data_IF_635705587653
#
_entry.id   IF_635705587653
#
_cell.length_a   1.000
_cell.length_b   1.000
_cell.length_c   1.000
_cell.angle_alpha   90.00
_cell.angle_beta   90.00
_cell.angle_gamma   90.00
#
_symmetry.space_group_name_H-M   'P 1'
#
loop_
_entity.id
_entity.type
_entity.pdbx_description
1 polymer ?
#
# COMPACT_ATOMS: atom_id res chain seq x y z
N UNK A 1 -6.70 -21.16 17.54
CA UNK A 1 -7.05 -21.41 16.38
C UNK A 1 -5.91 -20.37 15.33
N UNK A 2 -4.34 -20.86 15.38
CA UNK A 2 -4.12 -20.06 14.78
C UNK A 2 -3.83 -19.49 13.18
N UNK A 3 -4.09 -18.51 13.18
CA UNK A 3 -4.25 -17.55 11.93
C UNK A 3 -2.96 -17.93 10.88
N UNK A 4 -3.70 -18.77 9.97
CA UNK A 4 -2.19 -19.34 9.21
C UNK A 4 -1.80 -17.83 8.46
N UNK A 5 -0.05 -17.57 8.72
CA UNK A 5 0.51 -16.20 7.88
C UNK A 5 -0.34 -15.25 7.24
N UNK A 6 -1.26 -14.46 7.37
CA UNK A 6 -1.67 -13.63 5.94
C UNK A 6 -0.24 -13.68 5.28
N UNK A 7 -0.32 -13.87 3.71
CA UNK A 7 0.33 -13.21 3.02
C UNK A 7 0.72 -12.01 3.17
N UNK A 8 2.28 -11.41 3.08
CA UNK A 8 3.31 -10.67 3.39
C UNK A 8 2.26 -9.27 2.65
N UNK A 9 1.35 -9.21 1.67
CA UNK A 9 1.46 -7.74 1.08
C UNK A 9 0.87 -6.57 1.96
N UNK A 10 1.36 -5.77 1.63
CA UNK A 10 1.00 -4.60 1.75
C UNK A 10 0.96 -3.34 0.83
N UNK A 11 0.90 -2.50 1.49
CA UNK A 11 0.69 -1.05 0.16
C UNK A 11 1.38 0.05 0.57
N UNK A 12 2.67 -0.29 -0.03
CA UNK A 12 4.24 0.41 -0.17
C UNK A 12 4.14 2.00 -0.19
N UNK A 13 3.18 2.08 -1.52
CA UNK A 13 3.15 3.59 -2.05
C UNK A 13 2.36 4.23 -2.62
N UNK A 14 1.65 5.27 -2.15
CA UNK A 14 0.52 5.72 -2.71
C UNK A 14 0.81 7.03 -3.23
N UNK A 15 0.22 7.43 -4.62
CA UNK A 15 0.15 8.55 -5.44
C UNK A 15 -1.12 8.92 -5.73
N UNK A 16 -1.69 10.16 -5.43
CA UNK A 16 -2.93 10.35 -5.65
C UNK A 16 -2.28 12.08 -6.19
N UNK A 17 -4.18 11.97 -6.98
CA UNK A 17 -3.75 12.65 -7.66
C UNK A 17 -4.40 14.20 -7.63
N UNK A 18 -3.89 15.56 -7.69
CA UNK A 18 -4.18 16.66 -7.47
C UNK A 18 -5.16 17.54 -8.18
N UNK A 19 -5.34 17.42 -9.79
CA UNK A 19 -5.50 17.70 -10.46
C UNK A 19 -7.06 17.47 -11.53
N UNK A 20 -8.41 18.23 -11.34
CA UNK A 20 -9.21 18.17 -11.91
C UNK A 20 -9.36 17.45 -13.51
N UNK A 21 -8.03 17.18 -14.21
CA UNK A 21 -7.98 17.02 -15.64
C UNK A 21 -8.44 15.38 -16.24
N UNK A 22 -8.27 15.02 -14.93
CA UNK A 22 -8.59 13.64 -15.13
C UNK A 22 -7.51 12.94 -15.79
N UNK A 23 -6.30 13.10 -15.74
CA UNK A 23 -5.41 12.57 -16.47
C UNK A 23 -5.11 10.93 -16.10
N UNK A 24 -5.85 10.70 -14.84
CA UNK A 24 -5.71 9.36 -14.90
C UNK A 24 -4.62 8.94 -13.98
N UNK A 25 -3.68 9.57 -13.21
CA UNK A 25 -2.10 9.49 -13.12
C UNK A 25 -1.88 9.02 -11.75
N UNK A 26 -3.20 8.42 -10.90
CA UNK A 26 -3.56 8.28 -9.09
C UNK A 26 -3.13 6.76 -9.69
N UNK A 27 -2.12 6.15 -9.00
CA UNK A 27 -1.54 4.64 -8.41
C UNK A 27 -1.08 4.14 -7.24
N UNK A 28 -1.39 2.82 -6.97
CA UNK A 28 -1.20 2.52 -5.81
C UNK A 28 0.00 1.29 -5.77
N UNK A 29 0.95 1.16 -5.79
CA UNK A 29 1.89 -0.12 -5.39
C UNK A 29 1.59 -0.87 -3.78
N UNK A 30 1.90 -2.01 -4.36
CA UNK A 30 1.66 -3.06 -3.24
C UNK A 30 3.53 -4.08 -3.33
N UNK A 31 3.38 -4.24 -2.22
CA UNK A 31 5.09 -4.73 -1.51
C UNK A 31 4.88 -5.85 -1.21
N UNK A 32 5.18 -7.17 -2.03
CA UNK A 32 5.48 -8.52 -1.28
C UNK A 32 6.58 -8.42 0.36
N UNK A 33 5.94 -8.49 1.13
CA UNK A 33 7.32 -8.37 2.33
C UNK A 33 7.79 -9.70 2.88
N UNK A 34 7.77 -11.14 1.69
CA UNK A 34 7.89 -12.26 1.74
C UNK A 34 9.05 -12.26 0.78
N UNK A 35 9.63 -13.74 1.21
CA UNK A 35 10.69 -13.63 -0.14
C UNK A 35 9.77 -15.02 -1.09
N UNK A 36 8.86 -15.62 -0.78
CA UNK A 36 7.65 -16.34 -1.64
C UNK A 36 7.11 -15.66 -2.95
N UNK A 37 6.78 -16.01 -3.92
CA UNK A 37 6.09 -15.90 -4.83
C UNK A 37 4.30 -15.53 -4.23
N UNK A 38 4.03 -14.74 -4.40
CA UNK A 38 2.37 -14.84 -4.03
C UNK A 38 1.78 -14.21 -5.03
N UNK A 39 0.38 -14.88 -5.35
CA UNK A 39 -0.64 -15.35 -6.50
C UNK A 39 -1.77 -14.17 -5.90
N UNK A 40 -2.22 -13.09 -6.43
CA UNK A 40 -2.88 -11.90 -6.48
C UNK A 40 -4.47 -12.26 -6.19
N UNK A 41 -4.68 -14.08 -7.27
CA UNK A 41 -5.94 -14.30 -7.63
C UNK A 41 -7.07 -13.96 -6.00
N UNK A 42 -8.23 -13.40 -6.05
CA UNK A 42 -8.80 -12.96 -4.96
C UNK A 42 -8.95 -12.03 -4.02
N UNK A 43 -7.31 -11.35 -4.09
CA UNK A 43 -7.00 -9.76 -3.33
C UNK A 43 -7.94 -8.90 -4.19
N UNK A 44 -8.16 -7.80 -3.18
CA UNK A 44 -8.74 -6.66 -3.75
C UNK A 44 -8.21 -5.33 -3.06
N UNK A 45 -7.91 -4.26 -4.09
CA UNK A 45 -7.72 -3.34 -3.87
C UNK A 45 -9.15 -2.62 -3.86
N UNK A 46 -9.80 -1.80 -2.91
CA UNK A 46 -10.85 -0.92 -2.17
C UNK A 46 -10.24 0.39 -2.39
N UNK A 47 -10.52 1.40 -3.18
CA UNK A 47 -10.96 2.94 -2.85
C UNK A 47 -11.72 3.66 -3.05
N UNK A 48 -11.65 4.73 -2.21
CA UNK A 48 -12.62 5.58 -2.29
C UNK A 48 -13.09 6.97 -1.83
N UNK A 49 -14.35 7.19 -1.27
CA UNK A 49 -14.20 8.28 -0.59
C UNK A 49 -15.71 8.01 0.43
N UNK A 50 -15.12 8.87 2.02
CA UNK A 50 -16.11 8.54 3.17
C UNK A 50 -17.77 9.29 2.62
N UNK A 51 -17.79 9.50 1.63
CA UNK A 51 -19.41 10.04 1.33
C UNK A 51 -19.68 8.72 0.75
N UNK A 52 -19.33 7.68 -0.37
CA UNK A 52 -19.98 6.59 -0.03
C UNK A 52 -19.51 5.55 -1.28
N UNK A 53 -18.82 6.43 -2.03
CA UNK A 53 -18.33 6.18 -3.89
C UNK A 53 -17.27 4.95 -3.57
N UNK A 54 -17.09 4.35 -3.67
CA UNK A 54 -16.31 2.87 -3.41
C UNK A 54 -16.49 2.03 -4.81
N UNK A 55 -14.65 1.91 -4.99
CA UNK A 55 -14.27 1.13 -6.07
C UNK A 55 -13.55 -0.15 -5.56
N UNK A 56 -14.16 -1.82 -5.97
CA UNK A 56 -13.21 -2.73 -5.63
C UNK A 56 -12.93 -2.76 -7.14
N UNK A 57 -11.84 -3.72 -6.74
CA UNK A 57 -10.83 -3.55 -7.81
C UNK A 57 -9.99 -4.73 -7.81
N UNK A 58 -10.75 -6.13 -8.41
CA UNK A 58 -9.93 -7.49 -8.38
C UNK A 58 -8.56 -7.21 -8.70
N UNK A 59 -7.33 -7.97 -7.80
CA UNK A 59 -5.68 -8.26 -8.11
C UNK A 59 -5.65 -9.06 -9.39
N UNK A 60 -4.62 -9.07 -10.54
CA UNK A 60 -4.22 -10.38 -11.02
C UNK A 60 -3.20 -10.11 -10.91
N UNK A 61 -2.45 -11.31 -11.61
CA UNK A 61 -0.90 -11.42 -11.81
C UNK A 61 -0.59 -12.24 -10.14
N UNK A 62 1.14 -11.78 -10.31
CA UNK A 62 1.96 -12.34 -8.90
C UNK A 62 2.96 -11.45 -8.76
N UNK A 63 2.94 -11.50 -7.47
CA UNK A 63 4.11 -10.58 -6.80
C UNK A 63 5.61 -11.47 -6.49
N UNK A 64 6.47 -11.70 -7.32
CA UNK A 64 7.82 -12.17 -6.63
C UNK A 64 8.03 -11.62 -5.40
N UNK A 65 8.55 -12.52 -4.14
CA UNK A 65 9.41 -11.98 -3.27
C UNK A 65 10.04 -11.05 -3.29
N UNK A 66 9.96 -9.87 -2.25
CA UNK A 66 10.24 -8.70 -2.09
C UNK A 66 10.06 -7.77 -3.77
N UNK A 67 9.29 -8.36 -4.98
CA UNK A 67 8.78 -7.81 -5.75
C UNK A 67 7.88 -6.50 -5.22
N UNK A 68 7.47 -6.01 -6.08
CA UNK A 68 6.51 -4.80 -6.13
C UNK A 68 5.82 -5.28 -7.56
N UNK A 69 3.93 -4.68 -7.26
CA UNK A 69 3.17 -4.68 -7.95
C UNK A 69 2.28 -3.33 -8.23
N UNK A 70 2.06 -2.72 -9.21
CA UNK A 70 1.92 -1.10 -9.45
C UNK A 70 0.53 -1.22 -10.03
N UNK A 71 -0.68 -0.70 -9.15
CA UNK A 71 -2.25 -1.08 -9.89
C UNK A 71 -2.50 0.35 -10.28
N UNK A 72 -2.75 0.86 -11.37
CA UNK A 72 -3.38 2.37 -11.52
C UNK A 72 -3.13 3.11 -13.07
N UNK A 73 -3.37 4.04 -12.76
CA UNK A 73 -3.31 4.32 -14.48
C UNK A 73 -4.39 4.64 -15.55
N UNK A 74 -4.32 4.95 -16.66
CA UNK A 74 -3.34 4.71 -17.67
C UNK A 74 -2.42 5.31 -17.82
N UNK A 75 -2.18 6.36 -17.46
CA UNK A 75 -1.21 7.64 -17.71
C UNK A 75 0.10 7.53 -17.44
N UNK A 76 1.20 7.72 -17.65
CA UNK A 76 2.78 7.60 -16.81
C UNK A 76 3.29 8.52 -17.17
N UNK A 77 4.22 9.61 -16.59
CA UNK A 77 4.82 10.81 -17.10
C UNK A 77 6.00 11.00 -15.85
N UNK A 78 6.48 11.43 -16.51
CA UNK A 78 7.66 12.59 -15.19
C UNK A 78 7.01 13.27 -13.84
N UNK A 79 5.89 13.59 -13.73
CA UNK A 79 5.19 14.29 -12.68
C UNK A 79 4.41 13.41 -11.98
N UNK A 80 4.44 11.81 -11.84
CA UNK A 80 3.20 10.78 -11.08
C UNK A 80 4.45 9.53 -11.25
N UNK A 81 5.99 9.82 -11.40
CA UNK A 81 7.13 8.70 -11.04
C UNK A 81 7.48 7.85 -12.85
N UNK A 82 6.67 8.25 -13.33
CA UNK A 82 7.07 7.27 -14.41
C UNK A 82 6.55 5.99 -14.18
N UNK A 83 5.14 5.37 -13.68
CA UNK A 83 5.29 4.03 -12.90
C UNK A 83 5.18 3.39 -14.51
N UNK A 84 5.81 1.95 -13.97
CA UNK A 84 5.38 0.49 -14.99
C UNK A 84 4.28 0.01 -14.22
N UNK A 85 2.68 0.23 -15.10
CA UNK A 85 2.06 -0.97 -14.12
C UNK A 85 1.76 -2.04 -14.69
N UNK A 86 1.62 -2.80 -12.98
CA UNK A 86 1.90 -4.39 -13.64
C UNK A 86 0.32 -4.64 -14.33
N UNK A 87 -0.99 -3.64 -13.58
CA UNK A 87 -2.14 -3.71 -13.52
C UNK A 87 -2.80 -2.60 -14.12
N UNK A 88 -3.46 -2.30 -15.38
CA UNK A 88 -3.59 -0.74 -15.20
C UNK A 88 -5.05 -0.76 -14.90
N UNK A 89 -5.88 0.13 -14.72
CA UNK A 89 -6.75 0.27 -13.70
C UNK A 89 -6.96 1.91 -13.51
N UNK A 90 -8.00 2.41 -14.09
CA UNK A 90 -8.56 3.68 -13.36
C UNK A 90 -9.00 3.58 -11.88
N UNK A 91 -8.62 4.40 -11.52
CA UNK A 91 -8.71 5.04 -9.66
C UNK A 91 -8.88 6.15 -8.91
N UNK A 92 -8.91 6.70 -10.64
CA UNK A 92 -9.80 8.02 -10.04
C UNK A 92 -11.08 8.47 -9.01
N UNK A 93 -11.49 7.50 -8.83
CA UNK A 93 -12.83 7.71 -8.02
C UNK A 93 -12.40 7.65 -6.28
N UNK A 94 -11.02 6.86 -6.69
CA UNK A 94 -10.25 6.66 -4.90
C UNK A 94 -9.25 7.70 -4.41
N UNK A 95 -8.29 7.69 -5.60
CA UNK A 95 -7.56 8.71 -5.26
C UNK A 95 -7.52 9.92 -6.00
N UNK A 96 -8.50 10.55 -6.42
CA UNK A 96 -8.79 12.02 -6.29
C UNK A 96 -8.86 13.07 -5.59
N UNK A 97 -7.81 13.62 -5.01
CA UNK A 97 -8.17 14.47 -4.40
C UNK A 97 -8.97 16.24 -5.33
N UNK A 98 -10.39 16.25 -4.74
CA UNK A 98 -11.10 17.11 -5.19
C UNK A 98 -11.20 18.55 -4.06
N UNK A 99 -10.25 18.53 -3.09
CA UNK A 99 -9.89 19.35 -2.20
C UNK A 99 -10.76 19.17 -1.26
N UNK A 100 -11.60 18.17 -1.03
CA UNK A 100 -12.96 17.83 0.16
C UNK A 100 -12.73 16.48 0.72
N UNK A 101 -12.77 16.24 1.53
CA UNK A 101 -13.30 14.79 2.33
C UNK A 101 -12.52 14.07 2.28
N UNK A 102 -12.36 12.87 2.92
CA UNK A 102 -11.73 11.53 3.26
C UNK A 102 -11.61 11.00 2.23
N UNK A 103 -10.47 10.28 1.92
CA UNK A 103 -10.33 9.46 0.55
C UNK A 103 -9.34 7.92 1.37
N UNK A 104 -9.37 7.11 0.92
CA UNK A 104 -8.70 5.92 1.25
C UNK A 104 -8.40 5.04 0.16
N UNK A 105 -7.46 4.20 0.56
CA UNK A 105 -7.00 2.40 -0.01
C UNK A 105 -6.81 1.67 0.91
N UNK A 106 -7.72 0.25 0.67
CA UNK A 106 -7.23 -0.27 1.63
C UNK A 106 -7.20 -2.03 0.43
N UNK A 107 -6.67 -2.68 0.91
CA UNK A 107 -6.01 -3.90 0.34
C UNK A 107 -6.97 -4.94 1.26
N UNK A 108 -7.42 -6.14 0.79
CA UNK A 108 -8.20 -6.95 1.32
C UNK A 108 -7.44 -8.34 0.80
N UNK A 109 -7.64 -9.62 1.61
CA UNK A 109 -7.10 -11.05 1.54
C UNK A 109 -8.50 -11.56 0.86
N UNK A 110 -7.94 -12.80 0.11
CA UNK A 110 -9.06 -13.21 -0.52
C UNK A 110 -10.12 -13.95 0.44
N UNK A 111 -11.56 -13.55 -0.02
CA UNK A 111 -12.56 -14.25 0.92
C UNK A 111 -13.01 -12.96 2.23
N UNK A 112 -12.04 -12.11 2.25
CA UNK A 112 -12.71 -10.86 3.06
C UNK A 112 -13.96 -9.93 2.16
N UNK A 113 -14.86 -10.30 3.58
CA UNK A 113 -15.68 -8.63 3.50
C UNK A 113 -15.51 -7.57 3.69
N UNK A 114 -15.55 -6.82 2.79
CA UNK A 114 -14.57 -5.17 3.19
C UNK A 114 -15.84 -4.41 3.97
N UNK A 115 -17.21 -4.74 3.60
CA UNK A 115 -18.50 -4.60 5.53
C UNK A 115 -18.04 -5.15 6.30
N UNK A 116 -17.13 -6.38 6.40
CA UNK A 116 -17.31 -7.21 7.83
C UNK A 116 -15.99 -6.90 8.28
N UNK A 117 -14.79 -7.38 7.68
CA UNK A 117 -13.49 -7.87 7.62
C UNK A 117 -13.01 -6.16 7.54
N UNK A 118 -11.98 -6.59 9.00
CA UNK A 118 -10.94 -5.17 8.32
C UNK A 118 -9.49 -5.39 6.97
N UNK A 119 -9.13 -4.30 6.46
CA UNK A 119 -7.91 -4.45 5.38
C UNK A 119 -6.97 -5.08 6.04
N UNK A 120 -6.04 -6.02 5.28
CA UNK A 120 -4.66 -6.27 5.90
C UNK A 120 -3.40 -4.66 5.82
N UNK A 121 -4.01 -3.74 4.82
CA UNK A 121 -3.71 -2.41 4.55
C UNK A 121 -4.02 -1.55 4.70
N UNK A 122 -3.90 -0.45 4.74
CA UNK A 122 -4.68 0.53 4.22
C UNK A 122 -4.49 1.70 4.36
N UNK A 123 -4.79 2.89 3.23
CA UNK A 123 -4.01 4.45 3.89
C UNK A 123 -5.41 5.16 3.37
N UNK A 124 -5.61 6.07 4.68
CA UNK A 124 -6.16 6.88 4.36
C UNK A 124 -5.65 8.28 4.34
N UNK A 125 -5.88 9.29 3.64
CA UNK A 125 -5.68 10.46 3.54
C UNK A 125 -6.68 11.57 3.17
N UNK A 126 -6.10 12.51 3.51
CA UNK A 126 -7.12 13.77 3.44
C UNK A 126 -6.35 15.08 3.12
N UNK A 127 -7.00 16.49 2.24
CA UNK A 127 -6.43 17.18 2.48
C UNK A 127 -6.25 18.44 3.16
N UNK A 128 -7.02 17.98 4.49
CA UNK A 128 -6.92 18.40 5.44
C UNK A 128 -6.25 17.09 6.55
N UNK A 129 -5.71 17.80 7.63
CA UNK A 129 -5.72 16.58 9.13
C UNK A 129 -7.30 16.33 10.15
N UNK A 130 -7.47 15.07 9.28
CA UNK A 130 -8.39 14.46 9.90
C UNK A 130 -8.64 14.61 11.56
N UNK A 131 -9.48 14.60 12.27
CA UNK A 131 -9.75 14.63 13.71
C UNK A 131 -9.70 13.31 13.63
N UNK A 132 -9.54 12.35 15.01
CA UNK A 132 -9.29 11.03 15.22
C UNK A 132 -10.92 10.12 14.83
N UNK A 133 -11.85 10.02 13.68
CA UNK A 133 -12.79 9.33 13.08
C UNK A 133 -12.49 8.19 12.20
N UNK A 134 -11.79 7.30 12.76
CA UNK A 134 -11.41 5.73 12.30
C UNK A 134 -13.03 5.30 12.47
N UNK A 135 -13.85 4.70 11.78
CA UNK A 135 -14.72 3.55 12.01
C UNK A 135 -13.95 2.42 12.67
N UNK A 136 -15.25 2.92 13.88
CA UNK A 136 -14.83 1.76 15.34
C UNK A 136 -15.17 0.62 14.98
N UNK A 137 -13.61 -0.14 14.58
CA UNK A 137 -13.66 -1.84 14.32
C UNK A 137 -12.41 -2.50 13.76
N UNK A 138 -11.90 -1.47 13.14
CA UNK A 138 -10.35 -1.92 12.18
C UNK A 138 -9.47 -1.29 13.10
N UNK A 139 -8.39 -1.57 14.00
CA UNK A 139 -7.52 -1.22 14.81
C UNK A 139 -6.08 -1.60 14.05
N UNK A 140 -5.78 -2.24 13.13
CA UNK A 140 -4.36 -2.79 12.15
C UNK A 140 -4.15 -2.70 11.54
N UNK A 141 -2.74 -1.62 10.98
CA UNK A 141 -2.35 -1.45 9.48
C UNK A 141 -3.26 -0.24 8.67
N UNK A 142 -4.06 0.40 9.62
CA UNK A 142 -4.51 1.86 9.18
C UNK A 142 -3.77 3.07 9.52
N UNK A 143 -3.47 3.39 8.39
CA UNK A 143 -2.24 5.01 8.49
C UNK A 143 -3.35 5.82 7.87
N UNK A 144 -3.46 6.91 8.57
CA UNK A 144 -3.88 8.07 8.48
C UNK A 144 -3.27 9.29 8.18
N UNK A 145 -3.09 9.80 7.10
CA UNK A 145 -2.22 10.49 6.27
C UNK A 145 -2.63 12.32 6.24
N UNK A 146 -1.88 12.99 6.19
CA UNK A 146 -1.69 14.06 5.33
C UNK A 146 -1.94 13.52 3.95
N UNK A 147 -3.15 14.31 2.70
CA UNK A 147 -2.53 13.73 1.46
C UNK A 147 -0.88 14.32 0.83
N UNK A 148 -0.84 13.62 0.19
CA UNK A 148 0.94 14.22 -0.58
C UNK A 148 0.40 14.78 -0.95
N UNK A 149 1.37 16.06 -1.13
CA UNK A 149 1.74 17.38 -1.71
C UNK A 149 1.30 17.08 -3.48
N UNK A 150 1.45 18.08 -4.47
CA UNK A 150 1.25 17.73 -5.77
C UNK A 150 2.55 16.69 -6.27
N UNK A 151 2.26 16.42 -7.07
CA UNK A 151 3.88 15.59 -7.50
C UNK A 151 4.27 14.76 -6.34
N UNK A 152 3.57 14.49 -5.55
CA UNK A 152 4.37 13.89 -4.11
C UNK A 152 3.11 12.63 -3.97
N UNK A 153 3.80 11.57 -3.59
CA UNK A 153 3.28 10.08 -3.04
C UNK A 153 3.37 10.05 -1.31
N UNK A 154 2.38 9.33 -0.82
CA UNK A 154 2.96 8.53 0.51
C UNK A 154 3.46 7.35 0.46
N UNK A 155 4.99 7.27 1.07
CA UNK A 155 5.73 6.41 0.85
C UNK A 155 5.82 5.54 2.62
N UNK A 156 5.82 4.23 1.92
CA UNK A 156 5.33 3.63 3.78
C UNK A 156 7.79 3.30 3.76
N UNK A 157 7.68 3.45 5.18
CA UNK A 157 9.07 3.50 5.50
C UNK A 157 9.33 2.25 6.77
N UNK A 158 8.33 1.60 7.56
CA UNK A 158 8.51 0.85 8.09
C UNK A 158 7.63 -0.43 8.21
N UNK A 159 7.34 -1.55 8.23
CA UNK A 159 6.37 -2.74 8.66
C UNK A 159 6.85 -3.36 9.62
N UNK A 160 5.83 -3.55 10.89
CA UNK A 160 4.60 -3.58 10.60
C UNK A 160 4.42 -2.24 11.49
N UNK A 161 5.56 -1.31 12.02
CA UNK A 161 5.53 -0.01 12.29
C UNK A 161 4.19 1.07 12.32
N UNK A 162 4.04 1.02 10.60
CA UNK A 162 3.52 1.77 9.98
C UNK A 162 3.72 3.10 9.84
N UNK A 163 5.10 3.48 9.73
CA UNK A 163 5.45 4.76 9.32
C UNK A 163 5.82 5.23 7.95
N UNK A 164 5.51 6.73 7.38
CA UNK A 164 5.14 7.19 6.58
C UNK A 164 5.90 8.66 6.35
N UNK A 165 6.30 8.59 4.89
CA UNK A 165 6.76 10.00 4.92
C UNK A 165 6.14 10.55 3.28
N UNK A 166 5.66 11.77 2.98
CA UNK A 166 5.85 12.37 1.86
C UNK A 166 6.93 12.14 1.38
N UNK A 167 6.81 11.08 0.05
CA UNK A 167 7.92 11.52 -1.00
C UNK A 167 8.00 12.47 -2.18
N UNK A 168 8.76 13.42 -2.08
CA UNK A 168 8.54 14.42 -3.05
C UNK A 168 9.23 14.14 -4.80
N UNK A 169 9.58 12.83 -4.65
CA UNK A 169 9.91 11.56 -5.84
C UNK A 169 9.17 10.81 -5.91
N UNK A 170 8.07 10.71 -6.45
CA UNK A 170 7.57 9.21 -6.27
C UNK A 170 8.37 8.23 -6.61
N UNK A 171 8.42 7.04 -6.21
CA UNK A 171 9.40 6.11 -6.48
C UNK A 171 8.71 4.90 -6.82
N UNK A 172 7.45 4.37 -7.88
CA UNK A 172 6.85 3.18 -8.30
C UNK A 172 8.52 2.16 -8.97
N UNK A 173 7.99 0.66 -8.85
CA UNK A 173 8.54 -0.07 -9.12
C UNK A 173 10.24 -0.29 -8.09
N UNK A 174 10.19 0.49 -7.05
CA UNK A 174 11.13 0.82 -6.36
C UNK A 174 11.68 -0.67 -5.71
N UNK A 175 13.08 -0.92 -4.70
CA UNK A 175 13.09 -1.39 -3.84
C UNK A 175 12.73 -1.32 -2.52
N UNK A 176 12.09 -1.96 -1.47
CA UNK A 176 11.96 -1.65 -0.48
C UNK A 176 12.83 -2.08 0.87
N UNK A 177 13.90 -2.01 0.97
CA UNK A 177 15.16 -2.53 1.42
C UNK A 177 14.70 -2.36 3.26
N UNK A 178 14.23 -1.40 3.34
CA UNK A 178 13.73 -1.19 4.51
C UNK A 178 12.73 -1.57 5.07
N UNK A 179 11.53 -2.08 4.41
CA UNK A 179 10.43 -2.62 4.61
C UNK A 179 10.78 -3.98 4.86
N UNK A 180 11.89 -4.57 5.10
CA UNK A 180 12.36 -6.00 5.67
C UNK A 180 12.65 -6.81 4.49
N UNK A 181 12.29 -6.29 3.24
CA UNK A 181 12.20 -6.92 2.57
C UNK A 181 14.47 -7.12 1.89
N UNK A 182 15.14 -7.27 2.88
CA UNK A 182 16.02 -7.56 2.35
C UNK A 182 16.89 -9.07 1.99
N UNK A 183 17.05 -9.45 1.04
CA UNK A 183 17.56 -11.09 0.83
C UNK A 183 18.57 -11.18 1.78
N UNK A 184 19.48 -10.63 2.33
CA UNK A 184 20.73 -10.01 2.72
C UNK A 184 20.38 -10.23 5.05
N UNK A 185 19.16 -10.13 5.10
CA UNK A 185 19.29 -10.39 6.63
C UNK A 185 18.71 -11.91 7.09
N UNK A 186 19.07 -13.07 5.92
CA UNK A 186 19.83 -14.08 6.95
C UNK A 186 20.59 -13.68 7.82
N UNK A 187 19.71 -13.93 9.41
CA UNK A 187 19.91 -14.10 10.36
C UNK A 187 21.06 -15.25 10.56
N UNK A 188 22.24 -14.80 10.57
CA UNK A 188 23.61 -15.68 10.69
C UNK A 188 22.79 -15.97 12.36
N UNK A 189 22.56 -16.82 12.62
CA UNK A 189 22.37 -17.56 14.20
C UNK A 189 23.90 -17.85 14.15
N UNK A 190 24.78 -16.94 15.04
CA UNK A 190 26.26 -17.41 15.52
C UNK A 190 26.10 -18.63 15.95
N UNK A 191 26.25 -19.69 15.47
CA UNK A 191 26.27 -20.85 16.07
C UNK A 191 27.80 -21.14 16.76
N UNK A 192 28.39 -20.15 17.42
CA UNK A 192 29.54 -20.17 18.04
C UNK A 192 29.64 -20.94 19.51
N UNK A 193 30.22 -21.82 19.63
CA UNK A 193 29.78 -22.87 20.51
C UNK A 193 30.21 -21.97 22.32
N UNK A 194 29.12 -21.80 22.78
CA UNK A 194 29.00 -21.41 24.17
C UNK A 194 30.56 -22.28 24.77
N UNK A 195 31.59 -21.20 25.34
CA UNK A 195 32.33 -21.42 25.54
C UNK A 195 32.47 -21.76 27.21
N UNK A 196 32.01 -23.03 27.62
CA UNK A 196 32.06 -23.42 28.83
C UNK A 196 33.34 -23.32 30.07
N UNK A 197 33.13 -21.61 30.71
CA UNK A 197 34.12 -21.70 31.61
C UNK A 197 34.51 -23.01 32.81
N UNK A 198 35.15 -23.97 32.85
CA UNK A 198 35.67 -24.38 33.73
C UNK A 198 36.56 -23.51 34.56
#
# INVERSE_FOLDING_TARGET
MHKLAVPGIVISEVYTEQVADRAVLGWVELLNVWHETVDLQGFRLVCGDAGGETRAVPLVGTISGCGTHVVGGPNSNPGNGMPFYDQVVDLSAGLFLDGVGLRFVALYEPGACPCEDCPISAVLHAPRPLGDGIPPGCRTGISILEAARPGASLERLTWPEDDWRHSVAPGPNQVHDELGCSPSRSSVIDLSPLKTVY
#
